data_IF_536946117771
#
_entry.id   IF_536946117771
#
_cell.length_a   1.000
_cell.length_b   1.000
_cell.length_c   1.000
_cell.angle_alpha   90.00
_cell.angle_beta   90.00
_cell.angle_gamma   90.00
#
_symmetry.space_group_name_H-M   'P 1'
#
loop_
_entity.id
_entity.type
_entity.pdbx_description
1 polymer ?
#
# COMPACT_ATOMS: atom_id res chain seq x y z
N UNK A 1 -10.30 -24.63 -14.09
CA UNK A 1 -9.61 -23.41 -12.96
C UNK A 1 -8.10 -24.38 -13.00
N UNK A 2 -6.99 -24.63 -14.05
CA UNK A 2 -6.11 -25.23 -13.73
C UNK A 2 -4.37 -24.70 -12.96
N UNK A 3 -4.34 -24.55 -11.70
CA UNK A 3 -4.02 -24.51 -10.88
C UNK A 3 -2.18 -24.43 -11.66
N UNK A 4 -1.77 -24.24 -12.36
CA UNK A 4 -0.02 -24.03 -12.61
C UNK A 4 0.56 -24.83 -11.82
N UNK A 5 1.34 -25.47 -11.75
CA UNK A 5 2.14 -25.83 -10.54
C UNK A 5 3.16 -25.07 -10.00
N UNK A 6 3.54 -23.87 -10.64
CA UNK A 6 4.14 -22.79 -10.43
C UNK A 6 4.33 -21.99 -10.55
N UNK A 7 3.77 -20.98 -9.49
CA UNK A 7 3.28 -19.86 -9.15
C UNK A 7 4.56 -18.48 -9.47
N UNK A 8 5.66 -18.58 -10.15
CA UNK A 8 6.06 -18.45 -10.37
C UNK A 8 6.53 -17.74 -12.15
N UNK A 9 5.82 -18.58 -12.48
CA UNK A 9 5.63 -18.94 -14.30
C UNK A 9 4.99 -17.53 -14.38
N UNK A 10 5.11 -16.93 -15.65
CA UNK A 10 4.30 -15.70 -16.18
C UNK A 10 2.93 -16.03 -16.65
N UNK A 11 2.34 -15.30 -16.40
CA UNK A 11 0.76 -15.30 -16.91
C UNK A 11 0.01 -16.40 -16.12
N UNK A 12 -0.04 -16.80 -14.61
CA UNK A 12 -0.34 -17.40 -14.04
C UNK A 12 -0.93 -16.22 -12.70
N UNK A 13 -1.15 -15.45 -12.78
CA UNK A 13 -1.91 -14.61 -12.37
C UNK A 13 -3.46 -14.51 -12.92
N UNK A 14 -4.28 -14.80 -11.99
CA UNK A 14 -5.96 -14.99 -12.07
C UNK A 14 -6.62 -13.76 -12.77
N UNK A 15 -5.95 -12.48 -12.46
CA UNK A 15 -6.33 -11.35 -12.76
C UNK A 15 -5.27 -10.94 -13.93
N UNK A 16 -6.16 -10.47 -14.71
CA UNK A 16 -5.43 -9.61 -15.99
C UNK A 16 -6.29 -8.14 -15.83
N UNK A 17 -5.28 -6.89 -16.64
CA UNK A 17 -5.60 -5.89 -16.86
C UNK A 17 -6.14 -5.30 -17.98
N UNK A 18 -6.95 -4.04 -18.38
CA UNK A 18 -7.32 -3.64 -19.59
C UNK A 18 -6.39 -3.27 -20.81
N UNK A 19 -5.05 -3.77 -20.23
CA UNK A 19 -3.79 -3.51 -21.06
C UNK A 19 -3.73 -4.79 -21.85
N UNK A 20 -3.38 -4.63 -23.22
CA UNK A 20 -2.91 -5.74 -23.92
C UNK A 20 -1.62 -6.19 -23.70
N UNK A 21 -1.66 -7.45 -23.60
CA UNK A 21 -0.32 -8.25 -23.26
C UNK A 21 0.55 -8.68 -24.26
N UNK A 22 1.76 -8.27 -23.84
CA UNK A 22 2.75 -7.94 -25.14
C UNK A 22 2.74 -7.39 -26.11
N UNK A 23 1.61 -6.23 -25.97
CA UNK A 23 1.91 -5.52 -27.44
C UNK A 23 2.98 -4.73 -27.75
N UNK A 24 4.14 -3.94 -26.71
CA UNK A 24 5.03 -2.81 -26.99
C UNK A 24 6.28 -4.40 -27.05
N UNK A 25 6.65 -5.10 -25.88
CA UNK A 25 7.64 -5.77 -26.15
C UNK A 25 7.45 -6.97 -25.71
N UNK A 26 8.04 -8.12 -26.02
CA UNK A 26 7.91 -9.55 -26.16
C UNK A 26 8.38 -10.15 -25.08
N UNK A 27 9.05 -8.97 -23.94
CA UNK A 27 9.39 -9.35 -22.81
C UNK A 27 8.39 -8.96 -21.38
N UNK A 28 7.84 -8.04 -21.61
CA UNK A 28 7.35 -7.29 -20.52
C UNK A 28 5.53 -7.09 -21.15
N UNK A 29 4.56 -7.70 -20.62
CA UNK A 29 3.34 -9.04 -20.75
C UNK A 29 2.61 -6.95 -20.38
N UNK A 30 2.40 -6.50 -19.21
CA UNK A 30 1.84 -5.12 -19.82
C UNK A 30 3.03 -3.78 -19.63
N UNK A 31 3.23 -3.65 -20.47
CA UNK A 31 3.81 -2.51 -20.70
C UNK A 31 4.09 -1.31 -20.41
N UNK A 32 2.79 -0.24 -20.05
CA UNK A 32 2.09 0.93 -19.63
C UNK A 32 2.23 1.19 -18.09
N UNK A 33 1.54 0.09 -17.96
CA UNK A 33 1.15 -0.65 -16.58
C UNK A 33 2.51 -0.50 -15.73
N UNK A 34 3.99 -1.34 -16.47
CA UNK A 34 5.21 -1.47 -16.26
C UNK A 34 5.63 -0.48 -15.71
N UNK A 35 5.81 0.72 -16.70
CA UNK A 35 6.67 1.80 -16.86
C UNK A 35 5.80 2.69 -16.15
N UNK A 36 4.30 3.26 -15.95
CA UNK A 36 3.76 3.78 -14.86
C UNK A 36 4.54 3.54 -13.32
N UNK A 37 4.86 2.42 -12.98
CA UNK A 37 5.46 2.60 -11.84
C UNK A 37 6.36 3.53 -11.40
N UNK A 38 7.27 3.81 -12.46
CA UNK A 38 8.80 4.45 -12.42
C UNK A 38 8.14 6.12 -11.11
N UNK A 39 7.23 6.14 -11.65
CA UNK A 39 6.59 7.53 -10.38
C UNK A 39 6.88 6.94 -9.16
N UNK A 40 6.54 5.74 -8.65
CA UNK A 40 6.88 5.56 -7.07
C UNK A 40 8.90 5.35 -6.99
N UNK A 41 9.42 5.40 -8.36
CA UNK A 41 10.70 5.62 -7.83
C UNK A 41 11.15 6.97 -7.52
N UNK A 42 10.62 8.17 -8.09
CA UNK A 42 11.28 9.30 -7.76
C UNK A 42 10.05 10.19 -7.56
N UNK A 43 8.99 9.72 -6.64
CA UNK A 43 8.56 10.65 -5.51
C UNK A 43 9.22 10.29 -4.49
N UNK A 44 9.23 9.02 -3.79
CA UNK A 44 9.72 9.05 -2.51
C UNK A 44 11.28 9.53 -2.13
N UNK A 45 12.19 9.21 -3.21
CA UNK A 45 13.74 10.01 -2.92
C UNK A 45 13.03 11.50 -2.91
N UNK A 46 12.21 12.36 -3.49
CA UNK A 46 12.25 13.85 -4.00
C UNK A 46 11.62 14.24 -2.17
N UNK A 47 10.26 13.77 -2.22
CA UNK A 47 9.66 13.99 -1.35
C UNK A 47 10.35 13.40 0.57
N UNK A 48 11.43 12.25 0.67
CA UNK A 48 11.92 12.42 1.37
C UNK A 48 12.85 13.70 1.94
N UNK A 49 13.23 13.99 1.22
CA UNK A 49 13.94 15.15 0.88
C UNK A 49 13.46 17.00 1.47
N UNK A 50 12.02 16.89 0.71
CA UNK A 50 11.18 17.87 0.75
C UNK A 50 10.71 17.73 2.51
N UNK A 51 10.60 16.45 3.04
CA UNK A 51 9.48 16.48 4.16
C UNK A 51 10.33 16.18 5.45
N UNK A 52 12.14 16.52 5.24
CA UNK A 52 13.21 16.09 6.30
C UNK A 52 13.04 16.78 7.27
N UNK A 53 12.30 18.16 7.37
CA UNK A 53 11.61 18.63 8.82
C UNK A 53 10.83 18.56 9.44
N UNK A 54 9.84 17.84 8.65
CA UNK A 54 8.71 17.27 9.19
C UNK A 54 9.23 15.92 9.86
N UNK A 55 9.74 15.24 9.30
CA UNK A 55 10.73 13.89 9.75
C UNK A 55 10.89 14.24 10.79
N UNK A 56 11.79 15.73 11.16
CA UNK A 56 12.67 15.67 12.51
C UNK A 56 11.67 15.61 13.88
N UNK A 57 10.84 17.11 13.49
CA UNK A 57 9.39 17.53 14.45
C UNK A 57 8.29 16.89 14.81
N UNK A 58 7.92 16.14 13.56
CA UNK A 58 6.56 15.21 13.64
C UNK A 58 7.04 13.57 14.01
N UNK A 59 7.72 12.78 12.95
CA UNK A 59 7.40 11.59 13.19
C UNK A 59 8.25 10.98 12.16
N UNK A 60 9.65 10.46 12.84
CA UNK A 60 10.72 10.03 11.88
C UNK A 60 10.16 8.53 10.91
N UNK A 61 8.80 7.90 11.46
CA UNK A 61 8.14 7.11 10.56
C UNK A 61 7.56 7.38 9.25
N UNK A 62 7.99 8.60 8.73
CA UNK A 62 7.44 8.44 7.58
C UNK A 62 8.54 8.51 6.48
N UNK A 63 9.70 8.05 7.15
CA UNK A 63 10.69 6.68 6.21
C UNK A 63 10.31 6.33 5.76
N UNK A 64 9.98 5.28 6.69
CA UNK A 64 9.18 3.81 6.44
C UNK A 64 8.00 4.14 5.22
N UNK A 65 6.88 5.08 5.19
CA UNK A 65 6.33 5.16 4.40
C UNK A 65 6.86 5.24 3.05
N UNK A 66 8.21 6.02 2.82
CA UNK A 66 8.77 6.23 1.03
C UNK A 66 9.17 4.96 0.82
N UNK A 67 10.03 4.54 2.13
CA UNK A 67 10.42 3.04 1.72
C UNK A 67 9.51 1.69 1.37
N UNK A 68 8.07 1.62 1.53
CA UNK A 68 7.29 1.10 1.15
C UNK A 68 6.64 1.64 0.02
N UNK A 69 6.46 2.65 -0.03
CA UNK A 69 6.34 3.54 -1.28
C UNK A 69 6.69 2.51 -2.06
N UNK A 70 8.24 2.97 -2.55
CA UNK A 70 9.12 2.00 -3.43
C UNK A 70 8.91 0.69 -3.47
N UNK A 71 9.27 -0.12 -2.45
CA UNK A 71 8.78 -1.30 -2.38
C UNK A 71 7.16 -1.62 -3.60
N UNK A 72 5.93 -0.75 -3.20
CA UNK A 72 4.91 -1.38 -4.10
C UNK A 72 5.49 -0.86 -5.51
N UNK A 73 6.26 0.30 -5.63
CA UNK A 73 6.35 0.50 -7.14
C UNK A 73 7.36 -1.09 -7.75
N UNK A 74 8.21 -1.26 -6.74
CA UNK A 74 9.00 -2.44 -7.26
C UNK A 74 8.19 -3.69 -7.62
N UNK A 75 7.37 -4.17 -6.88
CA UNK A 75 6.27 -5.38 -6.87
C UNK A 75 5.21 -5.07 -7.77
N UNK A 76 4.94 -3.54 -8.21
CA UNK A 76 3.59 -3.28 -8.93
C UNK A 76 4.44 -3.31 -10.37
N UNK A 77 5.49 -3.13 -10.49
CA UNK A 77 6.22 -3.02 -11.93
C UNK A 77 6.45 -4.64 -12.04
N UNK A 78 7.21 -5.43 -11.46
CA UNK A 78 7.15 -6.60 -11.41
C UNK A 78 6.27 -7.87 -11.90
N UNK A 79 5.20 -7.29 -11.13
CA UNK A 79 4.05 -7.91 -11.45
C UNK A 79 3.55 -7.60 -13.24
N UNK A 80 3.09 -6.36 -13.13
CA UNK A 80 3.11 -6.01 -14.99
C UNK A 80 3.64 -6.39 -15.70
N UNK A 81 5.04 -6.61 -15.75
CA UNK A 81 5.81 -6.75 -16.51
C UNK A 81 5.62 -8.60 -16.21
N UNK A 82 4.94 -8.97 -15.62
CA UNK A 82 5.49 -10.71 -15.49
C UNK A 82 3.82 -11.30 -15.46
N UNK A 83 2.84 -11.14 -15.02
CA UNK A 83 1.90 -11.18 -14.71
C UNK A 83 1.71 -12.68 -14.11
N UNK A 84 2.68 -12.82 -13.30
CA UNK A 84 2.68 -13.55 -12.41
C UNK A 84 1.89 -13.93 -11.03
N UNK A 85 1.80 -14.94 -10.54
CA UNK A 85 1.04 -15.41 -9.49
C UNK A 85 1.40 -14.53 -7.82
N UNK A 86 2.95 -15.03 -8.06
CA UNK A 86 4.19 -14.39 -6.96
C UNK A 86 3.86 -12.70 -6.92
N UNK A 87 3.91 -12.16 -8.20
CA UNK A 87 4.22 -10.90 -8.40
C UNK A 87 2.42 -10.33 -7.94
N UNK A 88 1.52 -10.47 -8.50
CA UNK A 88 0.37 -10.55 -7.45
C UNK A 88 0.24 -10.56 -6.25
N UNK A 89 0.82 -11.54 -5.53
CA UNK A 89 0.66 -11.07 -4.18
C UNK A 89 1.85 -10.49 -3.34
N UNK A 90 2.76 -9.87 -3.87
CA UNK A 90 3.76 -9.43 -3.39
C UNK A 90 3.33 -7.86 -3.62
N UNK A 91 2.70 -7.65 -4.83
CA UNK A 91 2.61 -6.19 -4.72
C UNK A 91 1.09 -5.90 -4.17
N UNK A 92 -0.21 -6.57 -3.86
CA UNK A 92 -1.00 -6.90 -2.62
C UNK A 92 -0.16 -6.33 -1.50
N UNK A 93 0.57 -7.44 -1.14
CA UNK A 93 1.04 -7.54 0.12
C UNK A 93 1.96 -6.21 0.16
N UNK A 94 2.52 -5.54 -0.28
CA UNK A 94 3.26 -4.93 -0.25
C UNK A 94 2.14 -3.13 0.05
N UNK A 95 0.78 -3.09 -0.43
CA UNK A 95 -0.21 -2.31 -0.45
C UNK A 95 -0.50 -2.09 1.14
N UNK A 96 -1.06 -3.45 1.32
CA UNK A 96 -1.43 -4.05 2.77
C UNK A 96 -0.27 -3.42 3.86
N UNK A 97 0.95 -3.58 3.71
CA UNK A 97 2.21 -3.21 4.30
C UNK A 97 2.00 -1.60 4.73
N UNK A 98 2.01 -0.90 3.71
CA UNK A 98 1.90 0.50 3.11
C UNK A 98 0.60 1.26 3.98
N UNK A 99 -0.50 0.41 4.21
CA UNK A 99 -1.92 0.87 4.45
C UNK A 99 -1.79 0.96 5.91
N UNK A 100 -1.38 -0.52 6.47
CA UNK A 100 -1.18 -0.51 8.15
C UNK A 100 -0.10 0.19 8.37
N UNK A 101 1.06 0.64 8.25
CA UNK A 101 2.34 1.39 8.44
C UNK A 101 1.66 3.49 9.15
N UNK A 102 0.70 3.65 7.82
CA UNK A 102 0.34 4.99 7.36
C UNK A 102 -0.85 4.98 8.28
N UNK A 103 -1.77 3.42 8.84
CA UNK A 103 -2.73 3.82 10.12
C UNK A 103 -1.64 4.17 11.33
N UNK A 104 -0.93 2.83 11.36
CA UNK A 104 -0.24 3.20 12.82
C UNK A 104 0.67 4.39 12.79
N UNK A 105 1.41 5.43 11.70
CA UNK A 105 1.94 6.19 12.23
C UNK A 105 0.50 7.26 11.83
N UNK A 106 -0.48 7.53 11.43
CA UNK A 106 -1.11 8.75 11.46
C UNK A 106 -2.88 8.60 11.46
N UNK A 107 -3.48 7.32 12.34
CA UNK A 107 -4.66 7.35 13.19
C UNK A 107 -4.53 8.04 14.15
N UNK A 108 -5.84 9.26 14.20
CA UNK A 108 -6.04 10.02 15.09
C UNK A 108 -6.40 9.35 16.87
N UNK A 109 -5.78 9.45 17.72
CA UNK A 109 -6.19 8.81 18.99
C UNK A 109 -7.78 8.47 19.41
N UNK A 110 -8.25 9.44 18.97
CA UNK A 110 -9.83 9.46 18.86
C UNK A 110 -10.52 8.22 18.58
N UNK A 111 -9.86 7.62 17.05
CA UNK A 111 -10.00 6.00 16.75
C UNK A 111 -9.60 4.89 17.12
N UNK A 112 -8.74 5.43 18.79
CA UNK A 112 -8.67 4.22 19.13
C UNK A 112 -9.43 3.79 20.23
N UNK A 113 -9.53 2.12 19.61
CA UNK A 113 -10.99 1.75 20.66
C UNK A 113 -10.31 1.68 22.02
N UNK A 114 -11.35 1.66 22.70
CA UNK A 114 -10.82 1.84 24.62
C UNK A 114 -10.18 0.90 25.45
N UNK A 115 -9.41 0.27 24.06
CA UNK A 115 -8.27 -1.17 24.79
C UNK A 115 -7.06 -0.02 24.50
N UNK A 116 -6.61 0.60 23.52
CA UNK A 116 -5.14 0.99 23.31
C UNK A 116 -5.01 2.94 23.41
N UNK A 117 -4.59 2.54 24.57
CA UNK A 117 -3.85 4.44 25.86
C UNK A 117 -2.25 4.19 25.03
N UNK A 118 -2.01 3.53 24.58
CA UNK A 118 -0.44 3.94 23.82
C UNK A 118 -0.70 3.73 22.64
N UNK A 119 0.37 4.81 22.03
CA UNK A 119 0.73 4.49 20.58
C UNK A 119 1.40 3.39 20.21
N UNK A 120 2.79 3.14 20.79
CA UNK A 120 3.26 1.85 20.66
C UNK A 120 2.98 0.77 20.85
N UNK A 121 1.74 0.44 21.59
CA UNK A 121 0.86 -0.93 21.53
C UNK A 121 -0.01 -0.98 20.48
N UNK A 122 -0.35 0.02 19.97
CA UNK A 122 -1.46 0.21 18.51
C UNK A 122 -0.37 -0.34 17.39
N UNK A 123 1.12 0.49 17.41
CA UNK A 123 1.88 0.29 16.16
C UNK A 123 2.32 -1.48 16.56
N UNK A 124 2.52 -2.05 17.10
CA UNK A 124 3.01 -3.36 17.50
C UNK A 124 1.53 -4.30 16.90
N UNK A 125 0.30 -4.33 17.63
CA UNK A 125 -0.85 -5.01 16.70
C UNK A 125 -0.41 -4.69 15.69
N UNK A 126 -0.86 -3.63 14.67
CA UNK A 126 -0.76 -3.56 13.53
C UNK A 126 0.42 -4.03 12.55
N UNK A 127 1.93 -4.05 13.16
CA UNK A 127 3.05 -4.79 12.89
C UNK A 127 2.54 -6.61 12.91
N UNK A 128 1.82 -7.11 14.06
CA UNK A 128 1.48 -8.34 14.29
C UNK A 128 0.72 -8.36 13.47
N UNK A 129 -0.87 -7.77 12.98
CA UNK A 129 -1.56 -8.21 11.91
C UNK A 129 -1.46 -7.76 10.47
N UNK A 130 0.27 -6.99 10.04
CA UNK A 130 0.71 -7.04 9.10
C UNK A 130 1.30 -8.21 8.68
N UNK A 131 1.95 -8.98 9.90
CA UNK A 131 2.59 -10.18 9.51
C UNK A 131 1.95 -11.52 9.46
N UNK A 132 0.72 -11.79 10.46
CA UNK A 132 -0.18 -12.19 10.12
C UNK A 132 -0.97 -12.32 8.66
N UNK A 133 -1.29 -11.36 8.51
CA UNK A 133 -2.03 -11.31 6.92
C UNK A 133 -1.19 -11.85 5.58
N UNK A 134 0.04 -11.12 5.82
CA UNK A 134 1.26 -11.76 4.89
C UNK A 134 1.33 -13.67 4.95
N UNK A 135 1.83 -13.94 6.07
CA UNK A 135 1.14 -15.63 6.32
C UNK A 135 0.12 -16.02 5.72
N UNK A 136 -0.81 -15.29 5.99
CA UNK A 136 -2.61 -16.09 5.68
C UNK A 136 -2.48 -16.20 3.97
N UNK A 137 -1.88 -14.66 3.37
CA UNK A 137 -1.70 -14.43 1.75
C UNK A 137 -0.61 -15.78 1.12
N UNK A 138 0.18 -16.22 1.69
CA UNK A 138 1.04 -17.43 1.70
C UNK A 138 0.02 -18.54 1.84
N UNK A 139 -0.75 -18.76 2.59
CA UNK A 139 -1.69 -19.94 2.76
C UNK A 139 -2.68 -20.01 1.28
N UNK A 140 -3.59 -19.14 1.59
CA UNK A 140 -5.10 -18.69 0.92
C UNK A 140 -5.08 -17.57 0.09
N UNK A 141 -3.92 -17.20 -0.78
CA UNK A 141 -3.75 -16.36 -1.94
C UNK A 141 -5.13 -15.55 -2.04
N UNK A 142 -6.37 -15.98 -2.20
CA UNK A 142 -7.68 -14.93 -2.82
C UNK A 142 -7.75 -14.54 -1.30
N UNK A 143 -7.34 -14.60 -0.11
CA UNK A 143 -7.96 -13.44 0.92
C UNK A 143 -7.12 -12.23 0.85
N UNK A 144 -6.03 -12.16 0.28
CA UNK A 144 -5.08 -10.94 0.26
C UNK A 144 -5.83 -10.08 -0.74
N UNK A 145 -6.78 -9.87 -1.40
CA UNK A 145 -7.41 -9.18 -2.24
C UNK A 145 -8.59 -9.02 -1.47
N UNK A 146 -9.05 -9.52 -0.54
CA UNK A 146 -10.64 -9.37 0.61
C UNK A 146 -9.87 -8.06 1.41
N UNK A 147 -8.94 -8.63 2.61
CA UNK A 147 -7.93 -7.89 3.06
C UNK A 147 -7.68 -6.48 2.74
N UNK A 148 -7.01 -5.99 1.43
CA UNK A 148 -7.18 -5.26 0.91
C UNK A 148 -8.06 -4.19 0.30
N UNK A 149 -9.20 -4.83 0.03
CA UNK A 149 -10.18 -4.30 -0.17
C UNK A 149 -11.31 -3.88 0.81
N UNK A 150 -11.01 -4.79 1.77
CA UNK A 150 -11.68 -4.56 3.48
C UNK A 150 -11.04 -3.52 4.36
N UNK A 151 -9.87 -3.38 4.12
CA UNK A 151 -9.01 -2.47 4.79
C UNK A 151 -8.92 -1.03 4.26
N UNK A 152 -8.92 -1.12 2.53
CA UNK A 152 -9.12 0.24 1.86
C UNK A 152 -9.59 1.11 1.52
N UNK A 153 -10.98 0.66 1.22
CA UNK A 153 -12.35 1.55 1.47
C UNK A 153 -12.28 2.46 2.62
N UNK A 154 -12.77 1.52 3.63
CA UNK A 154 -12.39 2.48 5.49
C UNK A 154 -10.97 3.34 5.25
N UNK A 155 -10.16 2.96 5.35
CA UNK A 155 -8.72 4.02 4.89
C UNK A 155 -9.33 5.12 4.02
N UNK A 156 -9.83 4.74 3.22
CA UNK A 156 -9.76 6.21 1.57
C UNK A 156 -11.33 7.22 2.51
N UNK A 157 -12.38 6.19 3.06
CA UNK A 157 -13.55 6.82 3.92
C UNK A 157 -12.98 8.08 4.77
N UNK A 158 -12.26 7.38 5.73
CA UNK A 158 -11.06 7.90 6.71
C UNK A 158 -10.45 9.06 6.62
N UNK A 159 -9.86 8.78 5.51
CA UNK A 159 -9.03 10.11 5.25
C UNK A 159 -9.65 10.97 4.59
N UNK A 160 -11.21 10.47 3.45
CA UNK A 160 -11.95 11.72 3.42
C UNK A 160 -12.53 12.57 4.70
N UNK A 161 -13.28 12.00 5.86
CA UNK A 161 -13.61 12.65 6.29
C UNK A 161 -12.89 13.34 7.36
N UNK A 162 -11.31 13.18 7.79
CA UNK A 162 -10.14 13.66 7.95
C UNK A 162 -10.11 15.29 7.68
N UNK A 163 -10.02 14.89 6.21
CA UNK A 163 -9.79 15.80 5.20
C UNK A 163 -10.68 17.15 4.96
N UNK A 164 -11.89 16.46 5.40
CA UNK A 164 -12.99 18.04 5.28
C UNK A 164 -13.02 18.16 6.61
N UNK A 165 -12.89 17.56 7.66
CA UNK A 165 -12.82 17.99 9.37
C UNK A 165 -11.72 19.10 9.62
N UNK A 166 -10.52 18.95 8.84
CA UNK A 166 -9.53 19.49 9.01
C UNK A 166 -9.62 21.06 8.04
N UNK A 167 -10.62 20.79 6.95
CA UNK A 167 -11.18 22.04 6.09
C UNK A 167 -11.81 22.68 7.14
N UNK A 168 -12.84 22.30 7.71
CA UNK A 168 -14.02 23.04 8.79
C UNK A 168 -13.16 23.66 9.95
N UNK A 169 -12.25 22.97 10.48
CA UNK A 169 -11.59 23.71 11.74
C UNK A 169 -10.70 24.78 10.95
N UNK A 170 -10.19 24.51 9.81
CA UNK A 170 -9.20 25.46 9.04
C UNK A 170 -10.14 26.92 8.78
N UNK A 171 -11.20 27.08 8.41
CA UNK A 171 -12.43 28.10 8.11
C UNK A 171 -12.70 28.57 9.71
N UNK A 172 -12.89 27.81 10.31
CA UNK A 172 -13.41 28.21 11.72
C UNK A 172 -12.61 29.03 12.22
N UNK A 173 -10.64 28.84 12.27
CA UNK A 173 -9.96 29.28 12.84
C UNK A 173 -9.26 30.77 11.88
N UNK A 174 -9.96 30.84 10.91
CA UNK A 174 -10.03 32.09 9.87
C UNK A 174 -11.12 32.91 9.80
N UNK A 175 -12.21 32.31 10.48
CA UNK A 175 -13.15 33.51 10.92
C UNK A 175 -13.58 34.08 9.31
N UNK A 176 -14.72 33.05 8.40
CA UNK A 176 -15.44 33.89 7.61
C UNK A 176 -16.81 32.86 8.23
#
# INVERSE_FOLDING_TARGET
MQHSPWPLRRGTSPVDWCEGNYLFSPVIAEFVNTVSNILFFIYPPLLTSLFREYAQCVNRGVYLIWGLLLTVGLTSAYFHATLSLVGQLLDEVAILWLLMASFALWLPRRYFSYGFKERKHFQLSMFILSCAATLMACVHPVLNAFALMGLGIPATVLLIIEIRRCKKCQSCKFGI
#
